data_IF_604000217491
#
_entry.id   IF_604000217491
#
_cell.length_a   1.000
_cell.length_b   1.000
_cell.length_c   1.000
_cell.angle_alpha   90.00
_cell.angle_beta   90.00
_cell.angle_gamma   90.00
#
_symmetry.space_group_name_H-M   'P 1'
#
loop_
_entity.id
_entity.type
_entity.pdbx_description
1 polymer ?
#
# COMPACT_ATOMS: atom_id res chain seq x y z
N UNK A 1 40.86 39.52 -10.45
CA UNK A 1 39.94 38.11 -10.27
C UNK A 1 39.18 37.64 -9.34
N UNK A 2 37.96 37.32 -10.11
CA UNK A 2 36.83 37.47 -9.93
C UNK A 2 37.02 35.44 -8.98
N UNK A 3 36.85 35.16 -8.75
CA UNK A 3 36.45 34.21 -7.36
C UNK A 3 35.03 33.43 -7.81
N UNK A 4 34.89 32.66 -9.05
CA UNK A 4 33.74 31.62 -9.51
C UNK A 4 33.78 30.88 -8.26
N UNK A 5 32.92 31.08 -7.45
CA UNK A 5 32.06 29.86 -6.15
C UNK A 5 31.26 29.58 -7.21
N UNK A 6 31.18 28.92 -8.13
CA UNK A 6 30.02 27.59 -8.28
C UNK A 6 29.46 27.21 -7.18
N UNK A 7 28.46 27.24 -7.06
CA UNK A 7 27.58 26.40 -6.01
C UNK A 7 27.89 24.99 -6.80
N UNK A 8 28.47 24.25 -6.16
CA UNK A 8 28.32 22.72 -6.38
C UNK A 8 27.32 22.24 -5.55
N UNK A 9 26.64 21.87 -6.06
CA UNK A 9 25.42 20.70 -5.82
C UNK A 9 25.88 19.77 -5.67
N UNK A 10 26.04 19.51 -3.76
CA UNK A 10 26.48 17.73 -3.32
C UNK A 10 26.14 17.21 -3.30
N UNK A 11 26.49 15.92 -3.85
CA UNK A 11 25.82 14.38 -4.03
C UNK A 11 24.90 13.66 -2.39
N UNK A 12 24.77 14.50 -1.56
CA UNK A 12 24.50 14.41 -0.58
C UNK A 12 22.88 14.70 -0.17
N UNK A 13 21.78 13.68 0.65
CA UNK A 13 20.64 14.11 0.65
C UNK A 13 20.71 15.41 1.62
N UNK A 14 19.50 16.00 1.37
CA UNK A 14 18.95 17.23 2.52
C UNK A 14 18.75 17.00 3.62
N UNK A 15 18.26 15.80 3.93
CA UNK A 15 18.64 15.29 5.72
C UNK A 15 19.34 14.40 5.76
N UNK A 16 20.68 14.69 6.40
CA UNK A 16 21.49 13.79 6.93
C UNK A 16 21.73 13.57 8.38
N UNK A 17 22.08 12.26 8.51
CA UNK A 17 23.03 12.06 10.09
C UNK A 17 24.15 12.89 10.42
N UNK A 18 24.22 13.74 11.33
CA UNK A 18 25.28 14.92 11.44
C UNK A 18 26.57 14.35 11.53
N UNK A 19 26.77 13.14 12.18
CA UNK A 19 28.65 12.32 12.09
C UNK A 19 28.68 11.90 10.32
N UNK A 20 27.90 12.36 9.96
CA UNK A 20 29.18 11.60 8.39
C UNK A 20 29.08 12.85 7.62
N UNK A 21 30.02 12.49 7.01
CA UNK A 21 30.80 13.98 5.66
C UNK A 21 31.14 13.12 4.69
N UNK A 22 31.39 14.07 3.62
CA UNK A 22 31.29 13.97 2.32
C UNK A 22 30.36 13.53 1.31
N UNK A 23 30.79 13.41 -0.19
CA UNK A 23 29.43 13.10 -1.27
C UNK A 23 29.48 11.87 -0.98
N UNK A 24 28.44 11.47 -1.51
CA UNK A 24 28.10 10.16 -1.75
C UNK A 24 28.15 9.92 -3.38
N UNK A 25 29.03 8.59 -3.56
CA UNK A 25 29.86 8.31 -4.87
C UNK A 25 28.57 7.69 -6.10
N UNK A 26 29.01 8.11 -7.26
CA UNK A 26 28.28 7.46 -8.05
C UNK A 26 29.05 5.95 -8.61
N UNK A 27 27.98 4.72 -8.48
CA UNK A 27 28.45 3.59 -8.81
C UNK A 27 27.51 2.83 -9.90
N UNK A 28 27.51 1.91 -10.10
CA UNK A 28 26.72 0.90 -11.32
C UNK A 28 25.72 -0.04 -10.59
N UNK A 29 24.41 -0.58 -10.28
CA UNK A 29 23.78 -1.99 -9.72
C UNK A 29 24.82 -2.91 -9.81
N UNK A 30 26.03 -2.81 -11.10
CA UNK A 30 27.01 -4.29 -11.59
C UNK A 30 27.95 -4.15 -10.68
N UNK A 31 28.32 -3.60 -9.77
CA UNK A 31 29.41 -3.06 -9.20
C UNK A 31 28.90 -4.12 -7.71
N UNK A 32 28.03 -4.29 -7.75
CA UNK A 32 27.59 -4.90 -6.08
C UNK A 32 26.52 -5.70 -6.55
N UNK A 33 25.93 -6.24 -7.69
CA UNK A 33 24.94 -7.42 -7.92
C UNK A 33 25.33 -7.94 -9.42
N UNK A 34 25.02 -8.97 -9.19
CA UNK A 34 25.21 -10.47 -10.31
C UNK A 34 23.92 -10.77 -10.42
N UNK A 35 23.57 -10.00 -11.84
CA UNK A 35 21.99 -10.75 -12.33
C UNK A 35 21.89 -11.73 -12.86
N UNK A 36 20.60 -12.03 -13.10
CA UNK A 36 20.07 -13.68 -12.99
C UNK A 36 18.73 -13.70 -13.56
N UNK A 37 18.13 -13.90 -14.63
CA UNK A 37 16.80 -14.64 -14.56
C UNK A 37 16.71 -15.83 -13.91
N UNK A 38 15.03 -15.51 -13.31
CA UNK A 38 14.14 -16.90 -12.53
C UNK A 38 14.06 -17.79 -13.40
N UNK A 39 13.62 -19.16 -12.22
CA UNK A 39 12.89 -20.37 -13.20
C UNK A 39 11.71 -20.40 -14.19
N UNK A 40 11.64 -20.60 -15.23
CA UNK A 40 10.00 -21.19 -15.58
C UNK A 40 9.88 -22.60 -15.30
N UNK A 41 9.05 -22.98 -14.72
CA UNK A 41 9.03 -24.57 -14.84
C UNK A 41 7.60 -25.06 -14.87
N UNK A 42 7.35 -26.21 -15.28
CA UNK A 42 6.15 -26.77 -15.77
C UNK A 42 4.85 -26.58 -14.89
N UNK A 43 3.52 -25.93 -15.02
CA UNK A 43 2.04 -25.82 -14.28
C UNK A 43 2.08 -26.92 -13.15
N UNK A 44 2.47 -27.96 -13.63
CA UNK A 44 2.44 -29.61 -12.73
C UNK A 44 3.70 -29.25 -11.39
N UNK A 45 4.54 -28.68 -11.32
CA UNK A 45 5.56 -28.30 -10.14
C UNK A 45 5.25 -27.76 -9.20
N UNK A 46 4.34 -26.64 -9.78
CA UNK A 46 3.59 -25.63 -9.33
C UNK A 46 2.94 -26.17 -8.06
N UNK A 47 2.91 -25.69 -6.55
CA UNK A 47 2.00 -25.75 -5.58
C UNK A 47 2.68 -26.47 -4.55
N UNK A 48 3.49 -27.27 -4.80
CA UNK A 48 4.51 -27.61 -3.59
C UNK A 48 5.79 -27.71 -3.62
N UNK A 49 6.09 -27.96 -2.74
CA UNK A 49 7.84 -28.15 -2.60
C UNK A 49 8.75 -26.79 -1.99
N UNK A 50 9.54 -26.35 -2.04
CA UNK A 50 10.29 -25.31 -1.76
C UNK A 50 9.33 -23.68 -2.27
N UNK A 51 9.59 -22.56 -1.40
CA UNK A 51 8.71 -21.49 -1.58
C UNK A 51 9.16 -20.50 -2.54
N UNK A 52 8.49 -20.45 -3.53
CA UNK A 52 8.89 -20.49 -5.33
C UNK A 52 8.29 -18.65 -5.35
N UNK A 53 9.23 -17.69 -4.89
CA UNK A 53 9.30 -16.00 -4.89
C UNK A 53 8.65 -15.73 -6.85
N UNK A 54 7.55 -14.53 -6.85
CA UNK A 54 6.63 -14.22 -7.39
C UNK A 54 6.87 -12.98 -7.62
N UNK A 55 6.39 -11.97 -8.51
CA UNK A 55 6.49 -10.77 -8.52
C UNK A 55 5.27 -10.55 -7.09
N UNK A 56 4.22 -10.86 -6.64
CA UNK A 56 3.80 -10.54 -5.93
C UNK A 56 4.08 -10.18 -4.35
N UNK A 57 5.40 -11.05 -4.14
CA UNK A 57 6.16 -10.92 -3.42
C UNK A 57 7.02 -10.01 -2.96
N UNK A 58 7.64 -9.86 -4.16
CA UNK A 58 8.34 -8.12 -4.72
C UNK A 58 7.53 -7.16 -4.14
N UNK A 59 6.02 -6.95 -4.86
CA UNK A 59 5.24 -5.95 -4.22
C UNK A 59 4.87 -5.54 -3.08
N UNK A 60 5.23 -6.99 -2.44
CA UNK A 60 4.46 -6.89 -0.96
C UNK A 60 5.32 -6.04 0.09
N UNK A 61 4.16 -5.65 1.18
CA UNK A 61 4.65 -4.64 2.27
C UNK A 61 6.03 -5.42 3.07
N UNK A 62 7.09 -4.99 3.42
CA UNK A 62 8.14 -5.46 4.28
C UNK A 62 9.29 -6.02 3.39
N UNK A 63 10.01 -7.16 3.73
CA UNK A 63 11.38 -7.53 3.52
C UNK A 63 10.51 -9.01 3.18
N UNK A 64 11.10 -9.76 1.87
CA UNK A 64 10.91 -11.14 1.68
C UNK A 64 11.49 -12.41 2.35
N UNK A 65 10.84 -13.23 2.72
CA UNK A 65 11.55 -14.02 3.77
C UNK A 65 11.13 -15.73 3.79
N UNK A 66 11.25 -16.63 3.95
CA UNK A 66 10.75 -18.09 3.33
C UNK A 66 9.72 -17.96 4.14
N UNK A 67 8.99 -17.85 5.33
CA UNK A 67 7.43 -18.13 5.42
C UNK A 67 6.46 -16.63 4.85
N UNK A 68 7.28 -15.67 4.44
CA UNK A 68 5.99 -14.81 3.78
C UNK A 68 5.50 -15.17 2.48
N UNK A 69 6.34 -16.40 1.34
CA UNK A 69 6.48 -16.52 0.39
C UNK A 69 5.00 -17.28 0.01
N UNK A 70 4.16 -16.99 -0.94
CA UNK A 70 2.94 -17.63 -0.90
C UNK A 70 3.23 -18.84 -1.93
N UNK A 71 3.48 -18.40 -3.12
CA UNK A 71 4.01 -19.72 -4.16
C UNK A 71 4.92 -20.80 -3.29
N UNK A 72 5.01 -22.09 -4.12
CA UNK A 72 5.54 -23.28 -3.90
C UNK A 72 6.27 -23.94 -5.40
N UNK A 73 6.88 -24.53 -5.19
CA UNK A 73 7.64 -24.99 -6.83
C UNK A 73 8.24 -26.08 -6.33
N UNK A 74 7.87 -27.51 -6.92
CA UNK A 74 8.82 -28.60 -7.10
C UNK A 74 10.42 -28.58 -7.94
N UNK A 75 11.54 -28.57 -7.33
CA UNK A 75 12.84 -27.82 -7.86
C UNK A 75 13.74 -29.11 -7.72
N UNK A 76 14.39 -29.39 -8.93
CA UNK A 76 15.72 -30.44 -8.54
C UNK A 76 16.96 -29.80 -7.89
N UNK A 77 17.70 -30.60 -7.14
CA UNK A 77 18.68 -30.26 -6.88
C UNK A 77 19.78 -29.02 -7.97
N UNK A 78 19.58 -29.47 -8.87
CA UNK A 78 20.48 -28.20 -9.65
C UNK A 78 19.88 -27.26 -10.31
N UNK A 79 18.52 -26.66 -9.89
CA UNK A 79 17.81 -25.91 -10.25
C UNK A 79 17.56 -25.19 -8.90
N UNK A 80 17.77 -25.83 -7.65
CA UNK A 80 18.10 -25.03 -6.34
C UNK A 80 19.78 -24.63 -5.91
N UNK A 81 21.04 -25.15 -6.75
CA UNK A 81 21.51 -24.42 -6.97
C UNK A 81 22.07 -23.34 -7.57
N UNK A 82 21.37 -22.96 -8.86
CA UNK A 82 21.06 -22.33 -9.73
C UNK A 82 20.17 -21.25 -9.69
N UNK A 83 19.21 -21.40 -8.90
CA UNK A 83 17.78 -20.36 -8.60
C UNK A 83 17.63 -20.20 -7.37
N UNK A 84 18.49 -20.95 -6.47
CA UNK A 84 18.62 -20.65 -4.99
C UNK A 84 18.63 -19.37 -4.50
N UNK A 85 17.89 -18.76 -4.03
CA UNK A 85 18.29 -17.03 -2.85
C UNK A 85 18.76 -17.14 -2.03
N UNK A 86 19.86 -16.11 -1.65
CA UNK A 86 20.38 -16.70 -0.20
C UNK A 86 20.01 -14.81 0.46
N UNK A 87 20.51 -14.86 1.59
CA UNK A 87 20.01 -13.67 2.27
C UNK A 87 20.87 -12.78 1.84
N UNK A 88 19.91 -11.65 1.53
CA UNK A 88 20.88 -9.87 1.48
C UNK A 88 20.60 -10.29 -0.40
N UNK A 89 20.01 -11.12 -1.13
CA UNK A 89 19.84 -11.22 -1.99
C UNK A 89 18.84 -10.24 -2.87
N UNK A 90 19.05 -9.01 -3.96
CA UNK A 90 17.97 -8.53 -4.08
C UNK A 90 17.21 -9.24 -5.84
N UNK A 91 15.47 -9.24 -5.33
CA UNK A 91 14.58 -9.13 -6.55
C UNK A 91 14.04 -8.64 -7.20
N UNK A 92 13.97 -8.15 -8.46
CA UNK A 92 13.89 -7.40 -9.11
C UNK A 92 12.56 -8.02 -9.73
N UNK A 93 11.41 -6.82 -9.91
CA UNK A 93 10.44 -7.50 -10.93
C UNK A 93 10.77 -7.37 -12.52
N UNK A 94 10.54 -7.89 -13.11
CA UNK A 94 11.22 -8.03 -14.84
C UNK A 94 9.94 -7.66 -15.77
N UNK A 95 8.70 -7.56 -15.32
CA UNK A 95 7.85 -7.27 -16.56
C UNK A 95 6.55 -6.96 -15.66
N UNK A 96 6.21 -5.63 -16.25
CA UNK A 96 4.77 -5.00 -15.64
C UNK A 96 4.31 -4.71 -16.84
N UNK A 97 2.29 -4.00 -16.59
CA UNK A 97 1.71 -3.42 -17.41
C UNK A 97 2.04 -2.20 -17.09
N UNK A 98 2.99 -1.31 -16.44
CA UNK A 98 2.66 0.21 -16.27
C UNK A 98 4.27 0.29 -16.03
N UNK A 99 4.77 1.36 -17.33
CA UNK A 99 6.12 1.49 -17.13
C UNK A 99 6.63 2.27 -15.40
N UNK A 100 5.86 2.89 -14.52
CA UNK A 100 6.02 2.97 -13.23
C UNK A 100 6.31 1.82 -12.84
N UNK A 101 6.02 0.94 -12.84
CA UNK A 101 6.75 -0.72 -11.60
C UNK A 101 7.60 -1.19 -12.57
N UNK A 102 7.96 -1.07 -13.62
CA UNK A 102 9.05 -2.09 -13.88
C UNK A 102 10.27 -1.88 -12.86
N UNK A 103 10.91 -3.56 -13.25
CA UNK A 103 12.20 -2.84 -11.86
C UNK A 103 11.98 -2.87 -10.99
N UNK A 104 10.81 -2.57 -10.14
CA UNK A 104 10.73 -2.54 -8.69
C UNK A 104 11.60 -3.43 -8.05
N UNK A 105 12.03 -2.86 -6.82
CA UNK A 105 12.53 -4.27 -6.04
C UNK A 105 12.57 -4.66 -4.84
N UNK A 106 12.29 -5.71 -3.75
CA UNK A 106 12.81 -5.89 -2.88
C UNK A 106 13.73 -6.72 -2.39
N UNK A 107 14.02 -7.08 -0.95
CA UNK A 107 15.21 -7.90 -0.90
C UNK A 107 14.93 -8.52 0.13
N UNK A 108 15.66 -9.91 0.03
CA UNK A 108 15.52 -11.77 0.77
C UNK A 108 16.13 -11.68 1.63
N UNK A 109 15.70 -11.66 2.53
CA UNK A 109 16.15 -11.85 4.19
C UNK A 109 15.89 -12.73 4.90
N UNK A 110 16.76 -14.05 4.88
CA UNK A 110 15.97 -15.25 5.18
C UNK A 110 17.36 -16.43 4.91
N UNK A 111 17.86 -17.15 6.05
CA UNK A 111 19.22 -17.83 5.90
C UNK A 111 18.70 -19.14 5.00
N UNK A 112 16.95 -19.68 5.08
CA UNK A 112 16.45 -20.72 4.61
C UNK A 112 16.54 -20.23 2.99
N UNK A 113 16.94 -21.32 1.75
CA UNK A 113 16.82 -20.97 0.35
C UNK A 113 15.27 -21.21 0.30
N UNK A 114 14.94 -20.24 -0.47
CA UNK A 114 13.81 -20.63 -1.83
C UNK A 114 14.46 -19.93 -3.19
N UNK A 115 13.09 -20.55 -3.95
CA UNK A 115 13.29 -20.35 -5.46
C UNK A 115 12.61 -19.14 -6.10
N UNK A 116 12.92 -18.24 -7.26
CA UNK A 116 12.51 -17.62 -7.72
C UNK A 116 12.04 -17.71 -9.31
N UNK A 117 10.79 -16.79 -9.89
CA UNK A 117 10.28 -17.44 -10.68
C UNK A 117 10.74 -16.18 -11.73
N UNK A 118 10.23 -17.10 -13.65
CA UNK A 118 11.48 -16.15 -14.00
C UNK A 118 10.74 -14.77 -14.98
N UNK A 119 9.30 -14.39 -14.17
CA UNK A 119 9.04 -12.82 -14.13
C UNK A 119 10.11 -11.91 -13.28
N UNK A 120 10.65 -12.66 -12.49
CA UNK A 120 11.81 -12.18 -11.62
C UNK A 120 13.12 -12.44 -12.06
N UNK A 121 13.91 -11.32 -11.56
CA UNK A 121 15.53 -11.16 -11.93
C UNK A 121 16.34 -11.25 -10.52
N UNK A 122 17.24 -11.68 -10.35
CA UNK A 122 17.80 -12.10 -8.91
C UNK A 122 18.81 -11.23 -9.06
N UNK A 123 18.96 -10.02 -8.02
CA UNK A 123 20.26 -9.25 -8.08
C UNK A 123 21.49 -10.20 -7.07
N UNK A 124 22.55 -10.65 -7.06
CA UNK A 124 23.21 -11.87 -5.79
C UNK A 124 24.35 -10.89 -5.64
N UNK A 125 24.28 -10.37 -4.15
CA UNK A 125 25.01 -9.67 -3.55
C UNK A 125 26.62 -10.16 -3.99
N UNK A 126 27.47 -9.41 -4.68
CA UNK A 126 29.30 -9.41 -4.26
C UNK A 126 29.70 -8.52 -4.02
N UNK A 127 29.06 -7.20 -4.27
CA UNK A 127 30.01 -6.12 -3.69
C UNK A 127 29.39 -6.06 -2.08
N UNK A 128 30.12 -4.57 -1.33
CA UNK A 128 29.93 -4.82 -0.12
C UNK A 128 29.19 -3.33 0.08
N UNK A 129 27.72 -3.84 0.39
CA UNK A 129 26.29 -3.15 0.88
C UNK A 129 25.49 -3.58 2.14
N UNK A 130 25.05 -2.83 2.52
CA UNK A 130 23.61 -2.83 3.50
C UNK A 130 22.07 -3.23 2.38
N UNK A 131 21.63 -4.69 2.62
CA UNK A 131 20.38 -5.10 1.83
C UNK A 131 19.34 -4.42 2.19
N UNK A 132 19.17 -3.72 3.31
CA UNK A 132 18.09 -3.04 2.83
C UNK A 132 18.33 -1.94 3.25
N UNK A 133 19.14 -1.03 3.45
CA UNK A 133 19.70 0.01 1.84
C UNK A 133 19.29 0.41 0.94
N UNK A 134 19.77 -0.78 0.36
CA UNK A 134 19.78 -1.03 -0.97
C UNK A 134 17.78 -1.37 -1.45
N UNK A 135 17.18 -1.44 -0.81
CA UNK A 135 16.19 -1.81 -0.60
C UNK A 135 15.16 -0.76 -0.75
N UNK A 136 15.41 0.33 0.38
CA UNK A 136 15.16 1.96 0.44
C UNK A 136 15.60 2.66 -0.77
N UNK A 137 16.92 2.33 -1.17
CA UNK A 137 17.63 3.28 -2.16
C UNK A 137 16.77 3.25 -3.69
N UNK A 138 16.44 2.11 -3.77
CA UNK A 138 15.93 1.39 -4.93
C UNK A 138 14.75 1.98 -5.35
N UNK A 139 13.66 2.47 -3.83
CA UNK A 139 12.29 2.62 -3.78
C UNK A 139 12.19 4.22 -4.07
N UNK A 140 13.42 5.18 -4.17
CA UNK A 140 13.73 6.75 -4.23
C UNK A 140 13.16 7.18 -5.45
N UNK A 141 12.71 8.30 -5.96
CA UNK A 141 12.02 8.61 -7.23
C UNK A 141 13.23 8.58 -7.72
N UNK A 142 14.42 9.26 -7.57
CA UNK A 142 15.80 9.12 -8.83
C UNK A 142 15.77 7.66 -9.11
N UNK A 143 16.15 6.55 -8.47
CA UNK A 143 16.30 5.16 -8.62
C UNK A 143 14.98 4.89 -9.67
N UNK A 144 14.10 4.87 -9.31
CA UNK A 144 12.75 4.60 -9.92
C UNK A 144 12.42 5.45 -11.58
N UNK A 145 12.97 6.52 -11.37
CA UNK A 145 13.17 7.59 -13.05
C UNK A 145 14.32 6.43 -13.43
N UNK A 146 15.42 6.53 -12.40
CA UNK A 146 16.46 5.68 -13.88
C UNK A 146 16.20 3.96 -14.17
N UNK A 147 15.55 3.43 -13.49
CA UNK A 147 15.39 1.82 -13.47
C UNK A 147 14.28 2.15 -14.89
N UNK A 148 13.77 3.14 -14.62
CA UNK A 148 11.76 3.10 -15.89
C UNK A 148 13.05 3.54 -17.06
N UNK A 149 13.59 4.13 -17.22
CA UNK A 149 14.58 4.11 -18.12
C UNK A 149 14.98 3.17 -19.67
N UNK A 150 15.56 2.16 -18.59
CA UNK A 150 15.60 1.03 -19.09
C UNK A 150 14.65 -0.29 -19.59
N UNK A 151 13.34 0.27 -18.73
CA UNK A 151 12.27 -0.28 -19.46
C UNK A 151 11.90 -0.22 -21.09
N UNK A 152 11.86 -1.18 -21.75
CA UNK A 152 11.66 -1.24 -22.97
C UNK A 152 9.95 -2.13 -23.12
N UNK A 153 8.95 -1.74 -24.28
CA UNK A 153 8.07 -2.76 -24.32
C UNK A 153 6.39 -1.18 -24.70
N UNK A 154 5.52 -1.83 -25.98
CA UNK A 154 4.75 -0.60 -26.04
C UNK A 154 3.01 -1.41 -25.21
N UNK A 155 3.17 -2.40 -24.40
CA UNK A 155 2.21 -3.18 -23.67
C UNK A 155 1.84 -3.93 -22.80
N UNK A 156 3.23 -4.57 -22.19
CA UNK A 156 4.31 -5.06 -21.27
C UNK A 156 5.83 -4.18 -21.08
N UNK A 157 5.91 -3.93 -20.36
CA UNK A 157 7.26 -3.02 -20.25
C UNK A 157 7.87 -4.24 -19.15
N UNK A 158 9.09 -4.44 -19.82
CA UNK A 158 10.39 -5.22 -19.44
C UNK A 158 11.53 -4.87 -19.18
N UNK A 159 12.40 -5.42 -18.03
CA UNK A 159 13.87 -4.78 -18.29
C UNK A 159 14.50 -6.15 -17.73
N UNK A 160 15.76 -5.89 -18.66
CA UNK A 160 17.00 -7.19 -18.63
C UNK A 160 17.65 -6.88 -17.94
N UNK A 161 18.84 -8.00 -17.48
CA UNK A 161 20.15 -8.04 -16.74
C UNK A 161 20.83 -6.84 -17.15
N UNK A 162 21.06 -6.65 -18.20
CA UNK A 162 21.69 -5.67 -18.82
C UNK A 162 21.45 -4.31 -18.31
N UNK A 163 19.99 -3.72 -18.47
CA UNK A 163 19.16 -2.82 -18.26
C UNK A 163 19.65 -2.57 -16.33
N UNK A 164 19.44 -3.72 -15.78
CA UNK A 164 19.80 -3.65 -14.65
C UNK A 164 21.02 -3.18 -14.30
N UNK A 165 22.37 -4.04 -14.58
CA UNK A 165 23.52 -3.45 -14.67
C UNK A 165 23.59 -2.35 -15.23
N UNK A 166 23.66 -1.47 -15.63
CA UNK A 166 23.59 -0.16 -16.23
C UNK A 166 23.16 0.70 -15.30
N UNK A 167 22.20 1.02 -14.23
CA UNK A 167 21.56 1.88 -13.43
C UNK A 167 23.10 2.22 -12.72
N UNK A 168 22.96 3.42 -12.63
CA UNK A 168 24.08 3.97 -11.49
C UNK A 168 23.13 4.83 -10.58
N UNK A 169 23.85 5.07 -9.02
CA UNK A 169 22.72 5.41 -8.09
C UNK A 169 24.13 5.92 -7.50
N UNK A 170 23.60 6.91 -6.18
CA UNK A 170 24.71 7.76 -5.59
C UNK A 170 24.35 6.56 -4.11
N UNK A 171 25.63 6.52 -3.40
CA UNK A 171 26.04 5.62 -2.30
C UNK A 171 27.03 6.29 -1.70
N UNK A 172 26.37 6.09 -0.24
CA UNK A 172 27.22 6.59 0.98
C UNK A 172 28.34 5.48 1.40
N UNK A 173 28.71 5.83 2.64
CA UNK A 173 30.01 4.38 3.30
C UNK A 173 28.92 3.48 4.21
N UNK A 174 29.57 2.83 4.19
CA UNK A 174 28.67 1.21 4.65
C UNK A 174 28.13 1.57 5.89
N UNK A 175 28.72 2.19 7.07
CA UNK A 175 28.23 2.42 7.95
C UNK A 175 27.40 3.28 7.98
N UNK A 176 27.26 4.83 7.14
CA UNK A 176 26.14 5.45 6.74
C UNK A 176 25.11 4.44 6.36
N UNK A 177 24.92 3.57 5.14
CA UNK A 177 23.97 2.50 4.81
C UNK A 177 22.93 2.03 5.98
N UNK A 178 23.95 1.22 6.71
CA UNK A 178 23.79 0.69 7.64
C UNK A 178 22.39 1.52 8.83
N UNK A 179 23.06 2.90 9.14
CA UNK A 179 22.46 4.14 9.98
C UNK A 179 20.87 4.49 9.23
N UNK A 180 21.17 4.53 7.71
CA UNK A 180 20.01 4.83 7.32
C UNK A 180 19.05 3.44 7.31
N UNK A 181 19.25 2.48 7.03
CA UNK A 181 18.27 1.06 6.91
C UNK A 181 17.83 0.96 8.39
N UNK A 182 18.55 0.67 9.15
CA UNK A 182 18.27 1.04 10.69
C UNK A 182 17.29 1.25 10.99
N UNK A 183 17.50 3.34 10.97
CA UNK A 183 16.28 4.54 11.21
C UNK A 183 15.01 3.81 10.38
N UNK A 184 15.51 3.86 9.20
CA UNK A 184 13.50 3.44 8.18
C UNK A 184 12.74 2.13 8.45
N UNK A 185 14.29 1.05 8.74
CA UNK A 185 13.20 0.11 9.12
C UNK A 185 12.68 0.34 10.59
N UNK A 186 13.08 0.82 11.65
CA UNK A 186 12.27 0.94 12.79
C UNK A 186 10.98 1.78 12.66
N UNK A 187 10.90 2.57 11.44
CA UNK A 187 9.51 3.57 11.26
C UNK A 187 8.89 2.67 10.49
N UNK A 188 9.48 1.96 9.27
CA UNK A 188 8.40 0.44 8.78
C UNK A 188 7.52 -0.79 9.91
N UNK A 189 8.96 -1.03 10.70
CA UNK A 189 8.10 -1.70 12.47
C UNK A 189 7.37 -0.83 12.92
N UNK A 190 7.46 0.46 12.90
CA UNK A 190 6.06 1.28 13.66
C UNK A 190 4.81 1.31 13.53
N UNK A 191 5.03 1.42 11.80
CA UNK A 191 3.73 1.73 10.78
C UNK A 191 3.07 0.36 11.03
N UNK A 192 3.62 -0.92 10.42
CA UNK A 192 3.12 -1.72 10.92
C UNK A 192 2.38 -2.32 12.12
N UNK A 193 3.09 -1.71 13.06
CA UNK A 193 2.70 -2.20 14.64
C UNK A 193 1.50 -1.40 15.09
N UNK A 194 1.47 -0.07 13.93
CA UNK A 194 0.37 0.47 14.89
C UNK A 194 -0.94 0.81 13.60
N UNK A 195 -1.03 -0.25 12.47
CA UNK A 195 -1.99 -0.41 11.49
C UNK A 195 -2.36 -2.11 12.32
N UNK A 196 -1.78 -2.59 12.91
CA UNK A 196 -2.04 -3.96 13.25
C UNK A 196 -3.06 -3.60 14.82
N UNK A 197 -2.79 -2.61 15.61
CA UNK A 197 -3.55 -1.94 16.89
C UNK A 197 -4.74 -1.67 16.02
N UNK A 198 -4.43 -0.60 15.37
CA UNK A 198 -6.10 -0.05 14.39
C UNK A 198 -6.64 -1.20 14.06
N UNK A 199 -6.40 -2.16 13.22
CA UNK A 199 -7.19 -3.70 13.03
C UNK A 199 -7.91 -4.11 14.18
N UNK A 200 -6.94 -4.23 15.41
CA UNK A 200 -7.38 -4.74 16.56
C UNK A 200 -8.55 -4.12 17.33
N UNK A 201 -8.42 -2.48 17.07
CA UNK A 201 -9.34 -2.13 17.93
C UNK A 201 -10.68 -1.79 17.16
N UNK A 202 -10.55 -1.70 16.14
CA UNK A 202 -11.75 -1.59 14.99
C UNK A 202 -12.58 -3.20 15.07
N UNK A 203 -11.81 -4.08 14.92
CA UNK A 203 -12.04 -5.59 15.42
C UNK A 203 -12.99 -5.79 16.19
N UNK A 204 -12.40 -5.10 17.64
CA UNK A 204 -12.80 -4.95 19.06
C UNK A 204 -14.49 -4.70 19.27
N UNK A 205 -14.36 -3.15 18.55
CA UNK A 205 -15.29 -1.79 18.31
C UNK A 205 -16.58 -3.01 17.95
N UNK A 206 -16.43 -3.46 16.31
CA UNK A 206 -17.61 -4.24 15.85
C UNK A 206 -18.21 -5.51 16.91
N UNK A 207 -17.32 -6.07 17.56
CA UNK A 207 -17.44 -7.40 18.37
C UNK A 207 -18.24 -6.88 19.35
N UNK A 208 -17.98 -5.81 19.88
CA UNK A 208 -18.44 -4.87 21.20
C UNK A 208 -20.03 -4.57 20.80
N UNK A 209 -20.00 -3.69 19.53
CA UNK A 209 -21.29 -3.41 18.88
C UNK A 209 -22.11 -4.36 19.05
N UNK A 210 -22.01 -5.55 18.19
CA UNK A 210 -22.63 -6.68 17.91
C UNK A 210 -23.00 -7.16 19.14
N UNK A 211 -22.55 -7.48 20.11
CA UNK A 211 -22.55 -7.92 21.64
C UNK A 211 -24.03 -7.21 22.43
N UNK A 212 -23.74 -5.47 22.17
CA UNK A 212 -24.74 -4.72 23.04
C UNK A 212 -26.14 -4.37 22.15
N UNK A 213 -25.56 -4.46 21.27
CA UNK A 213 -26.97 -3.76 20.03
C UNK A 213 -27.78 -5.10 19.14
N UNK A 214 -27.66 -5.99 19.25
CA UNK A 214 -27.93 -7.24 18.66
C UNK A 214 -28.45 -8.64 19.98
N UNK A 215 -28.69 -8.04 21.20
CA UNK A 215 -29.08 -8.73 22.42
C UNK A 215 -30.73 -8.44 21.65
N UNK A 216 -31.44 -9.36 21.23
CA UNK A 216 -32.99 -9.75 21.51
C UNK A 216 -33.54 -10.07 20.36
N UNK A 217 -34.72 -9.95 19.77
CA UNK A 217 -35.45 -10.26 18.90
C UNK A 217 -35.82 -7.97 17.64
N UNK A 218 -35.24 -7.83 16.75
CA UNK A 218 -35.54 -7.07 16.07
C UNK A 218 -36.49 -6.42 16.50
N UNK A 219 -37.43 -5.56 17.22
CA UNK A 219 -38.51 -4.48 17.33
C UNK A 219 -38.91 -3.44 16.81
N UNK A 220 -38.05 -2.75 15.85
CA UNK A 220 -37.86 -1.19 15.53
C UNK A 220 -37.64 -1.47 13.53
N UNK A 221 -38.30 -0.60 13.20
CA UNK A 221 -37.49 -0.57 11.81
C UNK A 221 -36.71 0.77 11.54
N UNK A 222 -35.11 0.56 10.97
CA UNK A 222 -34.39 1.23 10.89
C UNK A 222 -35.18 3.08 10.41
N UNK A 223 -36.04 3.29 9.27
CA UNK A 223 -37.03 4.14 8.67
C UNK A 223 -37.74 4.68 9.96
N UNK A 224 -37.81 3.95 11.22
CA UNK A 224 -38.99 4.35 12.39
C UNK A 224 -37.63 5.35 13.48
N UNK A 225 -36.60 5.16 12.95
CA UNK A 225 -35.52 5.80 14.12
C UNK A 225 -34.83 6.80 13.18
N UNK A 226 -34.89 6.91 11.59
CA UNK A 226 -33.83 7.45 11.06
C UNK A 226 -34.03 8.13 9.86
N UNK A 227 -33.79 9.25 9.71
CA UNK A 227 -34.08 9.73 7.99
C UNK A 227 -33.28 9.60 7.47
N UNK A 228 -33.01 9.84 6.21
CA UNK A 228 -32.22 9.25 5.83
C UNK A 228 -32.28 10.61 3.84
N UNK A 229 -30.92 11.82 4.15
CA UNK A 229 -30.95 12.73 3.45
C UNK A 229 -29.31 11.96 1.95
N UNK A 230 -29.89 12.71 0.42
CA UNK A 230 -29.01 12.70 -0.57
C UNK A 230 -28.64 13.68 -0.61
N UNK A 231 -27.46 13.40 -1.26
CA UNK A 231 -26.56 14.71 -1.62
C UNK A 231 -26.99 14.51 -3.50
N UNK A 232 -26.89 16.02 -4.37
CA UNK A 232 -25.92 15.91 -5.65
C UNK A 232 -25.18 16.37 -5.96
N UNK A 233 -24.41 16.81 -4.83
CA UNK A 233 -22.91 17.65 -4.82
C UNK A 233 -22.01 16.31 -5.71
N UNK A 234 -21.26 16.66 -6.86
CA UNK A 234 -20.14 16.59 -7.60
C UNK A 234 -18.99 16.15 -7.02
N UNK A 235 -17.99 15.29 -7.16
CA UNK A 235 -16.69 15.36 -6.79
C UNK A 235 -15.43 17.04 -6.99
N UNK A 236 -16.67 17.08 -8.20
CA UNK A 236 -15.99 18.06 -9.37
C UNK A 236 -15.62 19.95 -8.89
N UNK A 237 -16.94 19.60 -7.98
CA UNK A 237 -17.13 20.92 -6.92
C UNK A 237 -16.54 21.11 -5.89
N UNK A 238 -15.80 19.69 -5.34
CA UNK A 238 -15.23 19.88 -3.94
C UNK A 238 -13.57 20.68 -4.24
N UNK A 239 -13.18 21.45 -3.07
CA UNK A 239 -12.05 22.63 -3.31
C UNK A 239 -10.56 21.75 -2.36
N UNK A 240 -9.56 21.99 -2.53
CA UNK A 240 -8.46 21.91 -1.93
C UNK A 240 -8.80 22.47 0.12
N UNK A 241 -9.50 23.92 -0.09
CA UNK A 241 -9.84 25.00 0.40
C UNK A 241 -10.97 25.03 0.21
N UNK A 242 -11.45 25.72 1.85
CA UNK A 242 -13.24 25.85 2.47
C UNK A 242 -13.43 26.09 3.29
N UNK A 243 -14.42 26.40 3.72
CA UNK A 243 -14.86 26.61 5.66
C UNK A 243 -15.63 25.17 6.18
N UNK A 244 -15.84 24.13 5.39
CA UNK A 244 -16.61 22.68 5.62
C UNK A 244 -16.23 21.96 4.75
N UNK A 245 -15.96 21.05 5.21
CA UNK A 245 -15.60 19.38 4.90
C UNK A 245 -16.60 18.72 4.56
N UNK A 246 -16.05 18.06 3.11
CA UNK A 246 -16.89 17.07 2.16
C UNK A 246 -16.46 15.66 2.16
N UNK A 247 -17.50 14.93 2.52
CA UNK A 247 -16.68 13.45 2.65
C UNK A 247 -17.27 12.89 1.57
N UNK A 248 -16.60 11.63 1.24
CA UNK A 248 -16.45 10.72 0.23
C UNK A 248 -16.57 9.31 0.60
N UNK A 249 -16.48 8.47 -0.20
CA UNK A 249 -16.50 6.77 0.25
C UNK A 249 -15.41 6.39 0.85
N UNK A 250 -13.96 7.58 0.53
CA UNK A 250 -13.06 7.16 1.55
C UNK A 250 -12.68 8.20 2.47
N UNK A 251 -13.71 9.31 2.63
CA UNK A 251 -13.58 10.06 4.05
C UNK A 251 -13.41 11.56 3.43
N UNK A 252 -12.87 12.40 4.23
CA UNK A 252 -12.52 13.42 3.97
C UNK A 252 -11.59 13.46 2.52
N UNK A 253 -12.73 14.24 1.46
CA UNK A 253 -11.94 14.58 0.37
C UNK A 253 -11.63 16.15 -0.01
N UNK A 254 -12.42 16.97 0.98
CA UNK A 254 -12.01 18.27 0.58
C UNK A 254 -12.90 19.21 0.71
N UNK A 255 -13.05 20.32 0.13
CA UNK A 255 -14.33 21.36 1.54
C UNK A 255 -15.06 22.22 -0.22
N UNK A 256 -15.92 22.94 0.64
CA UNK A 256 -17.11 24.27 0.71
C UNK A 256 -17.05 24.81 1.38
N UNK A 257 -17.61 26.18 0.37
CA UNK A 257 -18.09 27.55 1.13
C UNK A 257 -19.79 27.55 2.10
N UNK A 258 -20.21 25.82 1.29
CA UNK A 258 -21.53 25.99 2.13
C UNK A 258 -21.85 24.73 2.14
N UNK A 259 -22.81 24.58 3.43
CA UNK A 259 -22.36 23.16 4.20
C UNK A 259 -24.52 22.49 3.82
N UNK A 260 -24.45 21.13 3.68
CA UNK A 260 -25.69 20.37 3.71
C UNK A 260 -26.57 20.75 5.02
N UNK A 261 -25.48 20.11 6.20
CA UNK A 261 -25.98 19.82 7.58
C UNK A 261 -25.25 20.19 8.68
N UNK A 262 -25.71 20.40 9.66
CA UNK A 262 -25.03 20.93 10.41
C UNK A 262 -25.57 20.15 12.01
N UNK A 263 -24.57 18.63 12.48
CA UNK A 263 -25.20 18.52 13.81
C UNK A 263 -24.39 16.71 13.73
N UNK A 264 -25.39 15.90 14.36
CA UNK A 264 -24.30 14.51 15.01
C UNK A 264 -25.03 13.71 14.11
N UNK A 265 -24.79 13.18 12.52
CA UNK A 265 -25.34 12.08 11.49
C UNK A 265 -24.28 10.76 11.51
N UNK A 266 -24.53 9.88 10.76
CA UNK A 266 -24.12 8.54 10.39
C UNK A 266 -24.23 8.92 8.75
N UNK A 267 -23.12 8.78 7.98
CA UNK A 267 -22.83 8.99 6.92
C UNK A 267 -22.60 7.43 6.36
N UNK A 268 -23.39 7.03 5.50
CA UNK A 268 -23.45 5.64 4.59
C UNK A 268 -22.89 5.74 2.99
N UNK A 269 -22.01 4.84 2.77
CA UNK A 269 -21.45 4.72 1.37
C UNK A 269 -22.54 3.73 0.56
N UNK A 270 -22.97 4.76 -0.05
CA UNK A 270 -24.66 4.14 -1.14
C UNK A 270 -23.94 3.45 -2.24
N UNK A 271 -23.06 3.98 -2.71
CA UNK A 271 -22.34 3.18 -4.66
C UNK A 271 -21.35 3.11 -4.44
N UNK A 272 -20.60 2.37 -5.21
CA UNK A 272 -19.10 1.69 -5.12
C UNK A 272 -18.81 0.17 -4.63
N UNK A 273 -17.52 -0.10 -4.84
CA UNK A 273 -16.58 -0.99 -3.68
C UNK A 273 -16.55 -0.71 -2.38
N UNK A 274 -17.10 0.45 -1.76
CA UNK A 274 -16.63 0.27 0.07
C UNK A 274 -18.66 0.41 -0.03
N UNK A 275 -19.79 0.34 -0.55
CA UNK A 275 -20.98 0.35 -0.51
C UNK A 275 -21.17 -0.51 0.80
N UNK A 276 -22.00 0.23 1.82
CA UNK A 276 -22.56 -0.53 3.47
C UNK A 276 -21.60 0.44 4.31
N UNK A 277 -20.16 0.86 4.22
CA UNK A 277 -19.36 1.62 4.86
C UNK A 277 -20.34 2.99 5.47
N UNK A 278 -19.45 3.06 7.14
CA UNK A 278 -19.89 3.96 7.55
C UNK A 278 -19.37 4.58 8.42
N UNK A 279 -19.23 5.91 8.63
CA UNK A 279 -18.68 6.77 9.62
C UNK A 279 -19.72 7.88 10.35
N UNK A 280 -19.49 8.23 11.21
CA UNK A 280 -19.68 9.17 12.48
C UNK A 280 -19.37 10.67 12.34
N UNK A 281 -20.15 12.03 11.81
CA UNK A 281 -19.70 12.97 11.82
C UNK A 281 -20.55 13.44 12.84
N UNK A 282 -20.17 14.53 13.61
CA UNK A 282 -20.99 15.57 14.35
C UNK A 282 -20.06 16.91 13.80
N UNK A 283 -20.41 18.32 13.09
CA UNK A 283 -20.24 19.14 12.16
C UNK A 283 -21.06 19.87 11.55
N UNK A 284 -20.39 20.94 11.06
CA UNK A 284 -20.73 21.23 9.52
C UNK A 284 -20.30 20.61 8.52
N UNK A 285 -21.19 20.09 7.61
CA UNK A 285 -20.43 19.20 6.27
C UNK A 285 -21.37 18.56 5.12
N UNK A 286 -20.64 18.95 4.64
CA UNK A 286 -21.49 18.13 2.80
C UNK A 286 -21.00 16.60 2.95
N UNK A 287 -21.89 15.91 1.86
CA UNK A 287 -21.96 14.62 1.39
C UNK A 287 -21.70 14.79 -0.39
N UNK A 288 -20.89 14.01 -1.50
CA UNK A 288 -21.07 14.00 -2.42
C UNK A 288 -21.87 12.64 -2.70
N UNK A 289 -22.56 12.66 -3.84
CA UNK A 289 -23.27 12.13 -4.44
C UNK A 289 -23.75 10.75 -4.07
N UNK A 290 -22.15 10.08 -3.89
CA UNK A 290 -22.10 8.22 -3.71
C UNK A 290 -22.51 8.24 -2.16
N UNK A 291 -22.59 9.37 -1.40
CA UNK A 291 -23.16 8.92 0.02
C UNK A 291 -24.58 9.37 0.19
N UNK A 292 -24.93 9.01 1.46
CA UNK A 292 -26.04 9.05 2.13
C UNK A 292 -25.76 9.96 3.85
N UNK A 293 -26.09 10.40 4.14
CA UNK A 293 -25.83 10.69 5.29
C UNK A 293 -27.64 10.82 6.13
N UNK A 294 -27.36 9.76 7.11
CA UNK A 294 -28.57 9.68 8.43
C UNK A 294 -28.88 11.04 9.37
N UNK A 295 -29.79 10.96 9.51
CA UNK A 295 -30.14 11.63 11.23
C UNK A 295 -30.71 10.86 11.93
N UNK A 296 -31.17 11.03 13.29
CA UNK A 296 -31.84 10.40 14.13
C UNK A 296 -32.90 11.10 14.22
N UNK A 297 -34.21 10.59 14.33
CA UNK A 297 -35.56 11.54 14.81
C UNK A 297 -35.66 11.63 16.08
N UNK A 298 -36.53 12.07 16.73
CA UNK A 298 -36.63 12.92 18.16
C UNK A 298 -36.67 11.23 19.04
N UNK A 299 -36.04 11.69 20.12
CA UNK A 299 -36.25 10.38 20.89
C UNK A 299 -34.96 8.57 20.65
N UNK A 300 -34.32 8.94 19.37
CA UNK A 300 -33.67 8.04 19.20
C UNK A 300 -31.86 8.86 19.53
N UNK A 301 -30.83 8.00 19.81
CA UNK A 301 -29.48 8.15 19.74
C UNK A 301 -29.08 8.23 18.39
N UNK A 302 -28.28 9.18 18.05
CA UNK A 302 -27.53 8.59 16.66
C UNK A 302 -26.44 7.52 17.11
N UNK A 303 -25.55 8.04 17.56
CA UNK A 303 -24.47 7.28 18.20
C UNK A 303 -24.69 5.63 18.35
N UNK A 304 -26.02 5.30 19.09
CA UNK A 304 -26.29 4.03 19.61
C UNK A 304 -26.65 3.49 18.04
N UNK A 305 -27.77 4.04 17.38
CA UNK A 305 -28.11 3.63 15.58
C UNK A 305 -26.59 3.41 14.87
N UNK A 306 -25.58 4.37 15.29
CA UNK A 306 -23.98 4.26 14.80
C UNK A 306 -23.45 2.48 14.66
N UNK A 307 -23.30 2.55 16.22
CA UNK A 307 -22.82 1.02 16.27
C UNK A 307 -23.85 0.10 15.97
N UNK A 308 -25.31 0.18 16.74
CA UNK A 308 -26.17 -0.81 15.70
C UNK A 308 -25.70 -0.73 14.52
N UNK A 309 -25.76 -0.04 13.26
CA UNK A 309 -25.57 -0.24 11.93
C UNK A 309 -24.14 -0.81 11.71
N UNK A 310 -22.98 -0.64 12.60
CA UNK A 310 -21.39 -1.34 12.54
C UNK A 310 -21.91 -2.82 12.31
N UNK A 311 -23.07 -3.28 13.57
CA UNK A 311 -22.99 -4.65 13.07
C UNK A 311 -23.82 -4.92 12.23
N UNK A 312 -25.24 -4.32 11.46
CA UNK A 312 -26.16 -4.97 10.64
C UNK A 312 -24.88 -5.36 9.67
N UNK A 313 -25.69 -6.52 9.05
CA UNK A 313 -25.40 -7.17 7.46
C UNK A 313 -26.22 -6.59 6.26
N UNK A 314 -25.40 -4.95 5.89
CA UNK A 314 -25.92 -4.73 4.19
C UNK A 314 -25.56 -5.87 2.85
N UNK A 315 -24.79 -6.89 3.38
CA UNK A 315 -24.65 -7.72 2.42
C UNK A 315 -25.86 -8.04 1.31
N UNK A 316 -27.33 -8.36 1.96
CA UNK A 316 -28.56 -8.48 1.78
C UNK A 316 -29.30 -7.77 0.69
N UNK A 317 -29.01 -6.43 1.12
CA UNK A 317 -29.19 -5.13 0.28
C UNK A 317 -28.71 -4.68 -0.66
N UNK A 318 -27.16 -5.13 -1.38
CA UNK A 318 -26.26 -4.96 -2.18
C UNK A 318 -26.59 -5.42 -3.38
N UNK A 319 -27.06 -4.29 -4.43
CA UNK A 319 -27.64 -4.82 -5.80
C UNK A 319 -26.36 -3.97 -6.74
N UNK A 320 -26.29 -4.55 -8.00
CA UNK A 320 -25.41 -3.62 -8.80
C UNK A 320 -24.11 -4.80 -8.89
N UNK A 321 -24.26 -5.28 -10.58
CA UNK A 321 -23.20 -6.38 -10.56
C UNK A 321 -21.46 -5.55 -10.97
N UNK A 322 -21.91 -4.53 -11.69
CA UNK A 322 -20.66 -3.16 -11.90
C UNK A 322 -20.58 -2.53 -11.25
N UNK A 323 -21.29 -2.35 -10.47
CA UNK A 323 -21.51 -0.95 -9.38
C UNK A 323 -21.83 -1.08 -8.21
N UNK A 324 -21.69 -2.20 -7.24
CA UNK A 324 -22.57 -1.99 -6.08
C UNK A 324 -23.03 -1.01 -5.30
N UNK A 325 -24.57 -0.85 -5.53
CA UNK A 325 -25.05 -0.10 -4.42
C UNK A 325 -26.28 -0.71 -3.45
N UNK A 326 -26.40 -0.03 -2.26
CA UNK A 326 -27.61 0.21 -1.64
C UNK A 326 -28.50 1.56 -1.67
N UNK A 327 -30.03 1.30 -1.17
CA UNK A 327 -30.89 2.23 -0.95
C UNK A 327 -31.76 1.87 0.33
N UNK A 328 -31.71 3.15 0.91
CA UNK A 328 -32.58 3.26 2.51
C UNK A 328 -33.97 2.41 2.60
N UNK A 329 -34.73 2.39 1.37
CA UNK A 329 -36.19 1.69 1.54
C UNK A 329 -36.02 0.84 1.39
N UNK A 330 -34.65 0.04 1.35
CA UNK A 330 -34.52 -1.74 1.34
C UNK A 330 -34.33 -2.21 2.40
N UNK A 331 -33.31 -1.72 3.26
CA UNK A 331 -33.14 -1.79 4.75
C UNK A 331 -33.13 -1.14 5.88
N UNK A 332 -33.78 0.14 5.54
CA UNK A 332 -34.42 0.92 6.71
C UNK A 332 -36.01 0.65 7.51
#
# INVERSE_FOLDING_TARGET
MADNNENKVLNVPHLRFPEFSGEWEEHTLSEYLEFKNGLNPDAKRIGSGLPFISVMDILSEGVINYDNIRGKVNATEKEIECFGVKDGDLLFQRSSETLEDVGRANVYMDNRTAIYGGFVIRGRKIGNYDPLFFKYLLATPLARKRTCRMGAGAQHFNIGQEGLSKISLYFPSIEEQRKIAEFLSLIDERIATQNKIIEKLQSLIKGLAAQLTQSGTPNIRLCDCLECHSSTLQENCVSVTGSYPVYGATGLIGYTNNYAYNGESILIVKDGSGVGSLSYVNDHFSVIGTLNYLTAKENYSILYLYYALMAFNFTPYITGMAIPHIYFKDYG
#
